data_IF_007704010165
#
_entry.id   IF_007704010165
#
_cell.length_a   1.000
_cell.length_b   1.000
_cell.length_c   1.000
_cell.angle_alpha   90.00
_cell.angle_beta   90.00
_cell.angle_gamma   90.00
#
_symmetry.space_group_name_H-M   'P 1'
#
loop_
_entity.id
_entity.type
_entity.pdbx_description
1 polymer ?
#
# COMPACT_ATOMS: atom_id res chain seq x y z
N UNK A 1 -3.44 -46.79 55.99
CA UNK A 1 -2.35 -47.08 55.38
C UNK A 1 -3.18 -47.67 53.92
N UNK A 2 -3.11 -47.13 52.64
CA UNK A 2 -2.27 -46.14 51.97
C UNK A 2 -2.69 -46.26 50.71
N UNK A 3 -2.72 -45.24 49.89
CA UNK A 3 -2.17 -44.35 48.66
C UNK A 3 -3.19 -44.49 47.67
N UNK A 4 -3.80 -43.13 47.57
CA UNK A 4 -5.23 -42.44 46.92
C UNK A 4 -3.86 -42.31 45.60
N UNK A 5 -4.53 -42.94 43.95
CA UNK A 5 -3.97 -42.75 43.06
C UNK A 5 -4.09 -41.01 42.19
N UNK A 6 -3.22 -40.83 42.16
CA UNK A 6 -2.44 -39.36 41.60
C UNK A 6 -2.33 -39.96 40.16
N UNK A 7 -3.47 -39.41 39.28
CA UNK A 7 -3.38 -39.45 37.47
C UNK A 7 -2.82 -38.11 36.96
N UNK A 8 -1.40 -37.79 37.21
CA UNK A 8 -0.62 -37.09 36.59
C UNK A 8 -1.12 -37.08 34.84
N UNK A 9 -2.10 -36.20 34.34
CA UNK A 9 -2.45 -35.75 33.20
C UNK A 9 -1.26 -34.82 32.69
N UNK A 10 0.02 -35.04 32.11
CA UNK A 10 0.92 -34.30 31.06
C UNK A 10 0.39 -34.28 30.00
N UNK A 11 -0.51 -32.83 29.91
CA UNK A 11 -0.76 -32.24 28.04
C UNK A 11 0.42 -31.74 27.86
N UNK A 12 1.04 -32.04 26.99
CA UNK A 12 2.43 -31.68 26.22
C UNK A 12 1.75 -31.06 25.34
N UNK A 13 1.50 -29.75 25.48
CA UNK A 13 1.11 -28.93 24.10
C UNK A 13 2.05 -28.41 23.51
N UNK A 14 2.74 -29.28 22.97
CA UNK A 14 3.95 -29.01 21.66
C UNK A 14 3.61 -28.63 20.47
N UNK A 15 3.41 -27.09 20.23
CA UNK A 15 3.79 -26.30 19.14
C UNK A 15 2.53 -26.29 18.00
N UNK A 16 1.85 -25.59 17.95
CA UNK A 16 1.44 -24.48 16.98
C UNK A 16 1.91 -23.70 16.37
N UNK A 17 2.99 -23.37 16.75
CA UNK A 17 3.79 -22.35 16.08
C UNK A 17 4.23 -21.96 14.53
N UNK A 18 4.25 -23.31 14.22
CA UNK A 18 4.53 -23.53 12.75
C UNK A 18 3.75 -22.60 11.61
N UNK A 19 2.20 -22.60 11.98
CA UNK A 19 1.48 -21.99 10.78
C UNK A 19 1.10 -20.72 11.11
N UNK A 20 1.55 -19.87 12.01
CA UNK A 20 1.45 -18.18 12.22
C UNK A 20 2.24 -17.62 11.78
N UNK A 21 3.60 -17.77 11.92
CA UNK A 21 4.74 -17.84 11.18
C UNK A 21 4.94 -17.64 9.57
N UNK A 22 4.08 -18.68 8.77
CA UNK A 22 4.46 -18.58 7.28
C UNK A 22 3.06 -17.85 6.63
N UNK A 23 1.96 -17.72 7.47
CA UNK A 23 1.16 -16.64 7.39
C UNK A 23 1.43 -14.85 6.96
N UNK A 24 2.61 -14.55 7.96
CA UNK A 24 2.80 -13.38 8.34
C UNK A 24 3.21 -12.27 6.89
N UNK A 25 4.26 -13.40 6.19
CA UNK A 25 5.21 -12.83 5.08
C UNK A 25 4.41 -12.94 3.92
N UNK A 26 3.76 -14.21 3.60
CA UNK A 26 2.99 -14.55 2.23
C UNK A 26 1.85 -13.37 2.47
N UNK A 27 1.13 -12.55 3.48
CA UNK A 27 0.19 -12.05 3.24
C UNK A 27 0.76 -10.28 3.35
N UNK A 28 1.90 -10.17 3.61
CA UNK A 28 2.68 -8.39 3.30
C UNK A 28 2.87 -8.87 1.70
N UNK A 29 3.43 -9.91 1.53
CA UNK A 29 3.84 -9.91 0.24
C UNK A 29 3.08 -9.78 -0.66
N UNK A 30 1.62 -10.36 -0.96
CA UNK A 30 0.41 -10.34 -1.63
C UNK A 30 -0.25 -8.83 -1.64
N UNK A 31 -0.03 -8.15 -0.42
CA UNK A 31 -0.76 -6.85 -0.12
C UNK A 31 0.29 -5.84 -0.76
N UNK A 32 1.26 -5.52 -0.74
CA UNK A 32 2.57 -5.13 -2.16
C UNK A 32 1.93 -5.35 -3.44
N UNK A 33 2.46 -6.58 -3.88
CA UNK A 33 1.83 -6.96 -4.94
C UNK A 33 0.76 -6.87 -5.44
N UNK A 34 -0.47 -6.70 -4.87
CA UNK A 34 -1.78 -5.91 -5.12
C UNK A 34 -1.48 -4.80 -5.16
N UNK A 35 -1.15 -4.01 -4.62
CA UNK A 35 -0.60 -2.36 -4.61
C UNK A 35 0.02 -2.23 -5.95
N UNK A 36 0.84 -2.66 -5.87
CA UNK A 36 2.20 -2.47 -7.20
C UNK A 36 1.12 -2.84 -8.31
N UNK A 37 0.43 -3.92 -8.64
CA UNK A 37 -0.68 -3.95 -9.72
C UNK A 37 -1.97 -3.06 -10.16
N UNK A 38 -1.79 -2.65 -8.87
CA UNK A 38 -3.31 -1.57 -8.82
C UNK A 38 -2.65 -0.13 -9.10
N UNK A 39 -1.60 -0.52 -8.75
CA UNK A 39 -0.91 1.15 -9.39
C UNK A 39 0.11 0.96 -11.07
N UNK A 40 0.01 -0.10 -11.36
CA UNK A 40 0.08 -0.61 -12.91
C UNK A 40 -1.13 -0.35 -13.92
N UNK A 41 -2.26 -1.00 -13.12
CA UNK A 41 -3.49 -0.65 -13.73
C UNK A 41 -3.98 0.96 -14.09
N UNK A 42 -3.53 1.51 -13.24
CA UNK A 42 -3.79 2.82 -13.07
C UNK A 42 -3.07 3.98 -14.08
N UNK A 43 -1.64 3.48 -13.86
CA UNK A 43 -0.79 4.27 -14.66
C UNK A 43 -1.11 4.05 -16.28
N UNK A 44 -1.51 2.63 -16.57
CA UNK A 44 -1.77 2.32 -17.85
C UNK A 44 -2.86 3.19 -18.20
N UNK A 45 -3.55 3.05 -17.53
CA UNK A 45 -5.18 3.86 -17.84
C UNK A 45 -5.13 5.31 -18.01
N UNK A 46 -4.12 6.02 -17.33
CA UNK A 46 -3.60 7.24 -17.32
C UNK A 46 -2.95 7.45 -18.46
N UNK A 47 -2.02 6.80 -18.77
CA UNK A 47 -1.17 7.00 -20.33
C UNK A 47 -2.68 6.91 -21.64
N UNK A 48 -3.41 5.53 -21.77
CA UNK A 48 -4.38 5.44 -22.46
C UNK A 48 -5.33 6.31 -22.23
N UNK A 49 -5.50 7.14 -21.75
CA UNK A 49 -6.62 8.19 -21.87
C UNK A 49 -6.59 9.30 -22.59
N UNK A 50 -7.04 9.55 -23.41
CA UNK A 50 -7.61 10.11 -24.53
C UNK A 50 -8.79 11.16 -24.18
N UNK A 51 -9.79 10.89 -24.10
CA UNK A 51 -11.62 11.76 -23.73
C UNK A 51 -12.38 11.02 -22.62
N UNK A 52 -12.28 9.86 -22.87
CA UNK A 52 -13.58 9.37 -21.62
C UNK A 52 -12.95 9.02 -20.37
N UNK A 53 -12.81 9.92 -19.28
CA UNK A 53 -11.91 9.34 -17.83
C UNK A 53 -12.03 7.98 -17.13
N UNK A 54 -13.64 7.22 -17.72
CA UNK A 54 -14.79 6.42 -16.93
C UNK A 54 -13.30 5.25 -16.78
N UNK A 55 -12.26 4.54 -17.52
CA UNK A 55 -11.13 3.71 -17.22
C UNK A 55 -10.38 4.40 -16.18
N UNK A 56 -9.57 5.27 -16.31
CA UNK A 56 -8.75 5.87 -15.11
C UNK A 56 -9.56 5.73 -14.09
N UNK A 57 -10.81 6.31 -13.68
CA UNK A 57 -11.57 6.68 -12.67
C UNK A 57 -11.39 4.80 -12.04
N UNK A 58 -12.25 4.20 -12.71
CA UNK A 58 -12.64 2.79 -11.88
C UNK A 58 -10.83 2.32 -11.53
N UNK A 59 -9.91 2.66 -12.23
CA UNK A 59 -8.31 1.89 -11.78
C UNK A 59 -8.02 2.77 -10.90
N UNK A 60 -8.53 3.98 -10.24
CA UNK A 60 -8.07 4.77 -9.37
C UNK A 60 -9.01 4.33 -8.15
N UNK A 61 -10.05 4.22 -8.40
CA UNK A 61 -10.81 3.46 -7.14
C UNK A 61 -10.53 2.28 -7.09
N UNK A 62 -10.05 1.53 -7.81
CA UNK A 62 -9.42 0.32 -7.65
C UNK A 62 -8.31 0.66 -6.76
N UNK A 63 -7.57 1.13 -7.40
CA UNK A 63 -6.08 1.23 -6.15
C UNK A 63 -6.83 1.44 -4.74
N UNK A 64 -7.37 2.90 -4.89
CA UNK A 64 -7.20 3.05 -3.37
C UNK A 64 -8.50 1.81 -2.67
N UNK A 65 -9.22 1.17 -3.35
CA UNK A 65 -10.06 0.16 -2.79
C UNK A 65 -8.56 -0.96 -2.14
N UNK A 66 -7.83 -0.93 -2.99
CA UNK A 66 -6.21 -2.21 -2.55
C UNK A 66 -6.11 -1.91 -1.49
N UNK A 67 -5.35 -0.44 -1.45
CA UNK A 67 -4.61 -0.09 -0.41
C UNK A 67 -5.50 0.17 0.58
N UNK A 68 -6.36 0.32 0.90
CA UNK A 68 -7.37 0.40 1.93
C UNK A 68 -7.21 -1.69 2.39
N UNK A 69 -8.08 -2.00 1.66
CA UNK A 69 -8.35 -3.36 2.02
C UNK A 69 -6.68 -4.22 2.47
N UNK A 70 -5.87 -3.54 1.59
CA UNK A 70 -4.46 -4.35 1.87
C UNK A 70 -3.80 -3.51 3.64
N UNK A 71 -4.46 -2.24 3.95
CA UNK A 71 -3.83 -1.87 5.18
C UNK A 71 -4.96 -2.73 5.90
N UNK A 72 -6.30 -2.94 5.94
CA UNK A 72 -7.20 -4.13 7.01
C UNK A 72 -6.93 -4.83 7.26
N UNK A 73 -6.05 -5.85 5.93
CA UNK A 73 -5.37 -7.30 5.89
C UNK A 73 -4.39 -7.42 7.20
N UNK A 74 -3.42 -6.43 6.61
CA UNK A 74 -2.10 -6.15 7.58
C UNK A 74 -2.32 -5.51 8.61
N UNK A 75 -3.35 -5.41 9.38
CA UNK A 75 -3.89 -5.12 10.72
C UNK A 75 -3.83 -6.36 11.43
N UNK A 76 -4.49 -7.23 10.96
CA UNK A 76 -4.69 -8.70 11.56
C UNK A 76 -3.55 -9.49 11.29
N UNK A 77 -2.45 -8.81 10.80
CA UNK A 77 -1.43 -9.88 9.97
C UNK A 77 -0.25 -9.61 11.57
N UNK A 78 0.26 -10.89 11.75
CA UNK A 78 1.52 -10.99 12.50
C UNK A 78 2.67 -10.59 11.72
N UNK A 79 3.47 -10.12 12.98
CA UNK A 79 4.81 -9.55 13.09
C UNK A 79 5.78 -10.20 12.04
N UNK A 80 6.62 -9.79 10.98
CA UNK A 80 7.51 -10.29 10.42
C UNK A 80 9.10 -10.60 10.93
N UNK A 81 9.28 -11.53 11.03
CA UNK A 81 10.95 -11.66 11.42
C UNK A 81 11.76 -11.01 10.30
N UNK A 82 12.60 -11.11 11.01
CA UNK A 82 14.31 -10.36 10.15
C UNK A 82 14.21 -10.11 8.91
N UNK A 83 14.43 -11.67 8.52
CA UNK A 83 15.11 -11.76 6.72
C UNK A 83 13.69 -11.93 6.40
N UNK A 84 12.04 -11.76 6.70
CA UNK A 84 10.95 -11.59 5.41
C UNK A 84 11.27 -10.18 5.81
N UNK A 85 11.74 -9.35 6.52
CA UNK A 85 11.48 -7.56 7.05
C UNK A 85 12.25 -6.96 5.86
N UNK A 86 13.66 -7.86 5.31
CA UNK A 86 14.57 -7.38 4.74
C UNK A 86 14.31 -7.75 3.14
N UNK A 87 13.90 -9.36 2.85
CA UNK A 87 12.95 -9.63 1.85
C UNK A 87 12.39 -8.25 1.02
N UNK A 88 11.28 -7.49 1.83
CA UNK A 88 10.34 -6.51 1.41
C UNK A 88 11.16 -5.13 0.69
N UNK A 89 12.89 -5.17 1.15
CA UNK A 89 13.11 -3.96 0.58
C UNK A 89 12.83 -3.90 -1.20
N UNK A 90 13.20 -4.85 -1.81
CA UNK A 90 13.09 -5.10 -3.10
C UNK A 90 11.84 -4.58 -3.47
N UNK A 91 10.68 -5.35 -3.66
CA UNK A 91 9.62 -4.62 -4.02
C UNK A 91 9.10 -3.70 -3.61
N UNK A 92 9.61 -3.10 -2.15
CA UNK A 92 9.50 -1.55 -1.97
C UNK A 92 9.95 -0.36 -2.87
N UNK A 93 11.56 -0.58 -3.57
CA UNK A 93 11.90 -0.33 -4.44
C UNK A 93 11.43 -0.19 -5.23
N UNK A 94 10.96 -0.99 -5.59
CA UNK A 94 9.93 -1.22 -7.44
C UNK A 94 8.89 -0.92 -7.20
N UNK A 95 7.93 -0.56 -6.25
CA UNK A 95 6.53 0.24 -5.69
C UNK A 95 7.23 1.20 -5.67
N UNK A 96 8.09 2.05 -5.42
CA UNK A 96 8.71 3.37 -5.30
C UNK A 96 8.75 3.66 -6.56
N UNK A 97 9.20 3.15 -7.76
CA UNK A 97 9.85 3.52 -9.13
C UNK A 97 8.32 3.43 -9.38
N UNK A 98 7.24 2.76 -9.66
CA UNK A 98 5.89 2.62 -10.06
C UNK A 98 5.03 3.75 -9.55
N UNK A 99 4.99 4.19 -8.56
CA UNK A 99 4.29 5.28 -7.88
C UNK A 99 5.00 6.60 -8.38
N UNK A 100 6.01 6.62 -8.71
CA UNK A 100 6.75 7.54 -9.67
C UNK A 100 6.36 7.63 -10.71
N UNK A 101 5.83 6.65 -11.52
CA UNK A 101 5.80 7.08 -13.04
C UNK A 101 4.49 7.36 -12.63
N UNK A 102 3.42 6.90 -12.45
CA UNK A 102 2.17 7.06 -12.20
C UNK A 102 2.36 8.63 -12.26
N UNK A 103 2.79 8.94 -10.78
CA UNK A 103 2.50 10.68 -10.64
C UNK A 103 3.37 11.34 -11.74
N UNK A 104 4.39 11.07 -12.49
CA UNK A 104 4.61 11.72 -13.76
C UNK A 104 3.57 11.64 -15.13
N UNK A 105 3.42 10.39 -15.11
CA UNK A 105 2.35 10.10 -15.92
C UNK A 105 0.57 11.37 -16.12
N UNK A 106 0.58 11.33 -14.67
CA UNK A 106 -0.74 12.03 -14.48
C UNK A 106 -0.38 13.37 -14.65
N UNK A 107 0.90 13.91 -13.71
CA UNK A 107 1.03 15.67 -14.06
C UNK A 107 1.39 15.78 -15.65
N UNK A 108 1.64 14.96 -16.47
CA UNK A 108 1.53 14.73 -18.48
C UNK A 108 0.08 15.06 -18.68
N UNK A 109 -0.66 14.28 -18.20
CA UNK A 109 -2.10 14.78 -18.23
C UNK A 109 -2.76 15.95 -17.77
N UNK A 110 -2.16 16.58 -17.41
CA UNK A 110 -3.10 17.59 -16.17
C UNK A 110 -3.43 18.75 -16.91
N UNK A 111 -2.49 19.25 -18.39
CA UNK A 111 -3.51 20.20 -19.19
C UNK A 111 -5.08 19.54 -19.84
N UNK A 112 -5.06 18.04 -20.33
CA UNK A 112 -6.08 17.43 -20.82
C UNK A 112 -7.31 17.38 -19.19
N UNK A 113 -6.74 17.00 -17.81
CA UNK A 113 -7.62 16.81 -17.46
C UNK A 113 -8.27 18.09 -16.92
N UNK A 114 -7.61 19.56 -16.79
CA UNK A 114 -7.99 20.77 -16.79
C UNK A 114 -9.01 21.39 -17.68
N UNK A 115 -8.84 20.59 -19.11
CA UNK A 115 -9.49 21.20 -20.11
C UNK A 115 -11.15 20.07 -20.39
N UNK A 116 -11.21 19.08 -19.36
CA UNK A 116 -11.97 18.44 -19.06
C UNK A 116 -13.11 18.63 -18.07
N UNK A 117 -12.55 19.51 -17.06
CA UNK A 117 -13.39 20.10 -16.09
C UNK A 117 -13.08 19.08 -14.86
N UNK A 118 -11.73 18.21 -14.92
CA UNK A 118 -11.66 17.14 -13.61
C UNK A 118 -10.81 17.08 -12.82
N UNK A 119 -10.59 18.90 -12.39
CA UNK A 119 -9.31 19.08 -11.73
C UNK A 119 -9.96 18.78 -10.09
N UNK A 120 -10.71 18.80 -9.60
CA UNK A 120 -11.90 18.57 -8.46
C UNK A 120 -11.67 17.85 -8.44
N UNK A 121 -12.06 16.26 -9.10
CA UNK A 121 -12.16 15.29 -8.75
C UNK A 121 -11.15 14.07 -8.76
N UNK A 122 -9.75 14.59 -9.49
CA UNK A 122 -8.39 14.13 -9.55
C UNK A 122 -7.96 14.27 -8.23
N UNK A 123 -7.89 15.99 -7.93
CA UNK A 123 -7.80 16.48 -6.77
C UNK A 123 -8.24 15.36 -5.28
N UNK A 124 -9.58 15.48 -5.28
CA UNK A 124 -10.56 14.07 -4.53
C UNK A 124 -9.62 12.88 -4.33
N UNK A 125 -9.32 12.09 -5.56
CA UNK A 125 -8.56 10.71 -5.72
C UNK A 125 -7.18 10.89 -5.26
N UNK A 126 -6.23 11.67 -5.18
CA UNK A 126 -4.83 11.82 -5.02
C UNK A 126 -4.82 12.27 -3.52
N UNK A 127 -6.20 13.02 -2.83
CA UNK A 127 -6.09 12.69 -1.41
C UNK A 127 -6.84 11.81 -0.20
N UNK A 128 -6.99 10.92 -1.23
CA UNK A 128 -7.72 9.85 -0.55
C UNK A 128 -6.37 8.64 -0.92
N UNK A 129 -5.59 8.18 -2.08
CA UNK A 129 -4.47 7.96 -1.91
C UNK A 129 -3.28 8.05 -1.14
N UNK A 130 -3.27 9.60 -0.85
CA UNK A 130 -2.45 9.91 -0.28
C UNK A 130 -2.55 9.59 1.27
N UNK A 131 -3.72 9.70 1.90
CA UNK A 131 -3.98 8.98 3.43
C UNK A 131 -3.91 7.87 3.02
N UNK A 132 -4.28 6.99 2.10
CA UNK A 132 -4.73 5.27 2.35
C UNK A 132 -3.27 5.13 2.12
N UNK A 133 -2.18 5.79 1.40
CA UNK A 133 -0.73 5.09 1.11
C UNK A 133 0.06 5.05 2.74
N UNK A 134 -0.40 6.41 3.24
CA UNK A 134 0.30 6.38 4.60
C UNK A 134 -0.19 5.52 5.62
N UNK A 135 -1.20 5.42 6.04
CA UNK A 135 -1.76 4.47 6.48
C UNK A 135 -1.07 2.91 6.40
N UNK A 136 -1.42 2.49 4.57
CA UNK A 136 -0.28 1.27 4.67
C UNK A 136 1.21 1.34 4.74
N UNK A 137 1.85 2.57 4.77
CA UNK A 137 3.26 2.47 5.07
C UNK A 137 3.37 2.33 6.55
N UNK A 138 2.53 3.22 6.97
CA UNK A 138 2.72 3.07 8.64
C UNK A 138 2.16 1.55 9.44
N UNK A 139 1.05 0.86 9.28
CA UNK A 139 1.05 -0.46 8.93
C UNK A 139 1.75 -1.55 8.72
N UNK A 140 2.56 -1.18 7.49
CA UNK A 140 3.48 -2.27 7.24
C UNK A 140 4.69 -1.92 7.75
N UNK A 141 5.22 -0.87 8.57
CA UNK A 141 6.45 -0.10 8.95
C UNK A 141 5.92 -0.91 10.63
N UNK A 142 4.94 -1.31 10.79
CA UNK A 142 4.30 -1.49 12.15
C UNK A 142 4.67 -3.16 12.48
N UNK A 143 4.51 -3.84 11.27
CA UNK A 143 4.68 -5.23 11.37
C UNK A 143 6.25 -5.67 10.92
N UNK A 144 7.21 -4.94 10.84
CA UNK A 144 8.49 -4.56 10.92
C UNK A 144 8.96 -4.91 12.15
N UNK A 145 9.92 -6.03 12.46
CA UNK A 145 11.09 -5.97 13.94
C UNK A 145 11.31 -4.12 14.30
N UNK A 146 11.66 -3.78 15.42
CA UNK A 146 11.46 -2.56 15.84
C UNK A 146 12.83 -2.42 15.54
N UNK A 147 14.30 -2.91 15.52
CA UNK A 147 15.47 -2.35 15.03
C UNK A 147 15.29 -2.11 13.09
N UNK A 148 14.66 -2.55 12.51
CA UNK A 148 14.12 -2.74 11.40
C UNK A 148 13.22 -1.41 10.99
N UNK A 149 12.46 -1.00 11.57
CA UNK A 149 11.05 -0.24 11.54
C UNK A 149 11.93 1.61 11.07
N UNK A 150 13.20 1.74 11.14
CA UNK A 150 13.69 3.10 11.09
C UNK A 150 13.78 2.73 9.54
N UNK A 151 14.48 1.80 8.92
CA UNK A 151 14.84 0.97 7.55
C UNK A 151 13.87 1.13 6.95
N UNK A 152 12.86 0.33 7.30
CA UNK A 152 11.19 0.41 6.60
C UNK A 152 10.91 1.80 6.12
N UNK A 153 10.99 2.93 7.10
CA UNK A 153 10.20 4.20 6.87
C UNK A 153 11.12 4.68 5.85
N UNK A 154 12.34 4.58 5.99
CA UNK A 154 13.03 5.18 5.06
C UNK A 154 12.89 4.76 3.59
N UNK A 155 12.76 3.83 3.37
CA UNK A 155 12.66 2.73 2.11
C UNK A 155 11.47 3.18 1.14
N UNK A 156 10.52 3.29 2.13
CA UNK A 156 8.73 3.46 1.98
C UNK A 156 8.37 5.05 2.10
N UNK A 157 10.01 6.23 2.09
CA UNK A 157 9.24 7.37 2.10
C UNK A 157 8.89 8.09 0.65
N UNK A 158 9.92 7.40 -0.16
CA UNK A 158 9.92 7.73 -1.87
C UNK A 158 8.11 7.85 -1.63
N UNK A 159 7.65 6.38 -1.87
CA UNK A 159 6.32 6.65 -2.02
C UNK A 159 5.44 8.17 -1.59
N UNK A 160 5.39 8.04 -0.36
CA UNK A 160 4.84 9.13 0.20
C UNK A 160 5.30 10.28 -0.27
N UNK A 161 6.31 10.60 -0.82
CA UNK A 161 6.43 11.59 -1.28
C UNK A 161 6.23 11.89 -2.78
N UNK A 162 6.55 11.19 -3.44
CA UNK A 162 5.39 11.08 -5.03
C UNK A 162 4.40 11.38 -4.47
N UNK A 163 3.24 10.91 -3.75
CA UNK A 163 2.31 11.44 -3.31
C UNK A 163 1.59 12.80 -3.14
N UNK A 164 2.60 13.18 -2.23
CA UNK A 164 2.80 14.58 -1.89
C UNK A 164 2.84 15.12 -3.16
N UNK A 165 3.67 15.29 -4.04
CA UNK A 165 3.97 16.03 -4.65
C UNK A 165 2.87 16.07 -5.78
N UNK A 166 1.91 14.78 -6.36
CA UNK A 166 1.05 15.08 -7.06
C UNK A 166 -0.54 15.95 -6.24
N UNK A 167 -0.26 16.22 -4.78
CA UNK A 167 -0.91 16.97 -4.34
C UNK A 167 -0.68 18.31 -4.62
N UNK A 168 0.29 18.49 -5.01
CA UNK A 168 1.23 20.21 -4.90
C UNK A 168 0.58 20.37 -6.46
N UNK A 169 0.76 19.29 -7.45
CA UNK A 169 0.44 19.40 -9.14
C UNK A 169 -0.78 19.25 -9.19
N UNK A 170 -1.32 19.18 -8.25
CA UNK A 170 -2.69 18.84 -8.34
C UNK A 170 -4.13 19.92 -7.47
N UNK A 171 -3.41 20.87 -6.89
CA UNK A 171 -3.84 21.46 -5.91
C UNK A 171 -4.50 22.71 -6.80
N UNK A 172 -6.04 23.49 -5.75
CA UNK A 172 -6.66 24.35 -6.29
C UNK A 172 -6.13 25.25 -7.04
N UNK A 173 -4.68 25.18 -6.72
CA UNK A 173 -3.87 26.45 -7.65
C UNK A 173 -3.29 25.75 -8.70
N UNK A 174 -2.95 24.75 -9.05
CA UNK A 174 -1.89 24.17 -9.89
C UNK A 174 -2.93 23.54 -11.30
N UNK A 175 -3.95 23.33 -10.65
CA UNK A 175 -4.87 22.75 -11.70
C UNK A 175 -6.22 23.26 -11.51
N UNK A 176 -6.39 23.85 -12.34
CA UNK A 176 -7.55 24.89 -12.32
C UNK A 176 -8.55 24.23 -13.71
N UNK A 177 -9.74 24.22 -13.34
CA UNK A 177 -10.53 23.89 -14.60
C UNK A 177 -10.33 24.67 -15.82
N UNK A 178 -10.74 24.46 -16.73
CA UNK A 178 -10.31 25.28 -18.34
C UNK A 178 -12.44 26.17 -17.90
N UNK A 179 -12.32 27.32 -18.09
CA UNK A 179 -13.93 28.05 -18.00
C UNK A 179 -14.70 27.86 -19.24
#
# INVERSE_FOLDING_TARGET
MKLTKLTLIVTSVSGVYSLAVFRGASTVFDVLKGVQSAVDGLDTAVNDWTVDPATTFEASNKLIGTINNGTKTLRGCAKLNFLEALELLAPVGTLNTHAQNLVDDLKAKKKQIAGQGLCDIVRNQINEMDSGSKDLVETTVSKIPVLLQGIGSVASQPIVDSIHSAKVDFSSTNCVNAA
#
